data_IF_964397244467
#
_entry.id   IF_964397244467
#
_cell.length_a   1.000
_cell.length_b   1.000
_cell.length_c   1.000
_cell.angle_alpha   90.00
_cell.angle_beta   90.00
_cell.angle_gamma   90.00
#
_symmetry.space_group_name_H-M   'P 1'
#
loop_
_entity.id
_entity.type
_entity.pdbx_description
1 polymer ?
#
# COMPACT_ATOMS: atom_id res chain seq x y z
N UNK A 1 -13.60 -16.45 -1.83
CA UNK A 1 -13.95 -17.85 -2.74
C UNK A 1 -12.76 -17.78 -3.19
N UNK A 2 -11.56 -17.87 -2.13
CA UNK A 2 -10.06 -18.09 -3.12
C UNK A 2 -9.74 -19.21 -2.75
N UNK A 3 -9.58 -20.61 -4.02
CA UNK A 3 -9.81 -21.86 -4.16
C UNK A 3 -10.35 -22.78 -4.67
N UNK A 4 -10.90 -22.27 -5.65
CA UNK A 4 -12.00 -22.85 -6.30
C UNK A 4 -11.32 -24.04 -7.45
N UNK A 5 -11.96 -25.23 -7.75
CA UNK A 5 -11.99 -26.15 -9.05
C UNK A 5 -12.14 -25.18 -10.06
N UNK A 6 -12.66 -24.40 -10.42
CA UNK A 6 -12.76 -23.36 -11.24
C UNK A 6 -11.26 -22.31 -11.58
N UNK A 7 -11.04 -21.67 -10.88
CA UNK A 7 -9.46 -21.16 -10.88
C UNK A 7 -9.11 -22.10 -11.12
N UNK A 8 -8.45 -23.77 -10.32
CA UNK A 8 -7.86 -24.07 -10.75
C UNK A 8 -7.50 -25.05 -12.51
N UNK A 9 -8.61 -25.04 -12.80
CA UNK A 9 -8.88 -25.35 -14.11
C UNK A 9 -9.23 -23.86 -15.16
N UNK A 10 -9.09 -22.58 -14.88
CA UNK A 10 -8.64 -21.96 -15.59
C UNK A 10 -7.24 -21.54 -15.79
N UNK A 11 -6.65 -21.69 -14.46
CA UNK A 11 -5.21 -21.34 -14.35
C UNK A 11 -4.63 -22.75 -15.24
N UNK A 12 -4.84 -23.73 -14.87
CA UNK A 12 -4.34 -24.86 -15.89
C UNK A 12 -4.28 -24.94 -17.27
N UNK A 13 -5.52 -24.41 -18.09
CA UNK A 13 -6.00 -24.38 -18.88
C UNK A 13 -5.19 -23.22 -19.65
N UNK A 14 -4.94 -22.03 -18.96
CA UNK A 14 -4.45 -21.02 -19.47
C UNK A 14 -2.38 -21.40 -19.23
N UNK A 15 -2.07 -22.52 -18.44
CA UNK A 15 -0.92 -22.51 -18.25
C UNK A 15 0.28 -22.08 -19.57
N UNK A 16 0.27 -22.67 -20.33
CA UNK A 16 1.26 -22.73 -21.65
C UNK A 16 0.67 -21.00 -22.30
N UNK A 17 -0.12 -20.53 -22.50
CA UNK A 17 -0.42 -19.05 -23.14
C UNK A 17 0.51 -18.19 -22.13
N UNK A 18 -0.18 -17.79 -20.67
CA UNK A 18 -0.17 -17.31 -19.79
C UNK A 18 1.51 -17.24 -19.53
N UNK A 19 2.22 -18.50 -19.89
CA UNK A 19 4.20 -18.56 -19.75
C UNK A 19 4.49 -18.14 -20.83
N UNK A 20 4.23 -18.10 -22.27
CA UNK A 20 4.20 -17.41 -23.43
C UNK A 20 4.15 -15.72 -23.35
N UNK A 21 3.39 -15.29 -22.84
CA UNK A 21 3.02 -13.99 -22.22
C UNK A 21 4.46 -12.96 -21.64
N UNK A 22 4.04 -14.49 -20.31
CA UNK A 22 5.31 -13.88 -19.39
C UNK A 22 6.88 -13.59 -20.16
N UNK A 23 6.86 -14.59 -20.44
CA UNK A 23 8.26 -14.21 -21.70
C UNK A 23 8.57 -13.27 -22.55
N UNK A 24 7.39 -12.84 -23.21
CA UNK A 24 7.82 -11.77 -23.81
C UNK A 24 7.73 -10.53 -23.28
N UNK A 25 6.71 -10.53 -22.21
CA UNK A 25 6.65 -9.54 -21.19
C UNK A 25 8.40 -9.11 -20.11
N UNK A 26 8.90 -10.28 -20.39
CA UNK A 26 9.91 -10.93 -19.53
C UNK A 26 11.36 -9.85 -20.64
N UNK A 27 11.33 -9.89 -21.79
CA UNK A 27 12.16 -9.29 -22.49
C UNK A 27 12.32 -7.95 -22.95
N UNK A 28 10.32 -7.51 -22.68
CA UNK A 28 10.63 -6.29 -22.53
C UNK A 28 10.77 -5.04 -21.74
N UNK A 29 10.61 -5.67 -20.44
CA UNK A 29 10.44 -5.51 -18.92
C UNK A 29 11.84 -5.05 -18.11
N UNK A 30 13.02 -6.38 -19.23
CA UNK A 30 13.99 -6.02 -19.16
C UNK A 30 14.85 -4.84 -19.72
N UNK A 31 14.44 -4.76 -21.07
CA UNK A 31 14.71 -3.27 -21.81
C UNK A 31 14.55 -2.10 -21.38
N UNK A 32 13.06 -1.67 -20.41
CA UNK A 32 12.39 -0.85 -19.72
C UNK A 32 13.89 -0.87 -18.13
N UNK A 33 13.64 -1.42 -17.88
CA UNK A 33 14.80 -1.67 -16.15
C UNK A 33 15.81 -1.26 -17.25
N UNK A 34 16.37 -1.73 -17.56
CA UNK A 34 17.87 -1.71 -18.60
C UNK A 34 18.34 0.03 -18.43
N UNK A 35 17.18 0.67 -19.01
CA UNK A 35 17.35 1.65 -19.35
C UNK A 35 17.40 2.79 -18.14
N UNK A 36 16.51 2.41 -17.48
CA UNK A 36 15.97 3.14 -16.22
C UNK A 36 17.18 3.02 -15.52
N UNK A 37 17.91 1.60 -15.00
CA UNK A 37 18.92 1.30 -14.07
C UNK A 37 20.43 2.29 -14.55
N UNK A 38 20.69 2.00 -16.17
CA UNK A 38 21.66 3.23 -16.71
C UNK A 38 21.34 4.47 -16.12
N UNK A 39 20.40 5.10 -16.53
CA UNK A 39 19.61 6.54 -16.11
C UNK A 39 20.71 6.50 -14.91
N UNK A 40 19.54 5.98 -14.01
CA UNK A 40 19.80 5.98 -12.45
C UNK A 40 21.68 5.82 -12.00
N UNK A 41 22.18 5.17 -12.16
CA UNK A 41 23.86 4.83 -12.73
C UNK A 41 24.46 6.20 -12.90
N UNK A 42 23.94 6.93 -14.09
CA UNK A 42 24.78 8.45 -14.32
C UNK A 42 24.07 9.48 -13.72
N UNK A 43 23.08 9.71 -13.66
CA UNK A 43 22.39 10.57 -12.49
C UNK A 43 22.16 10.73 -11.52
N UNK A 44 21.57 9.79 -10.85
CA UNK A 44 21.07 9.65 -9.68
C UNK A 44 22.04 10.41 -8.23
N UNK A 45 21.71 10.79 -7.44
CA UNK A 45 22.25 11.33 -6.22
C UNK A 45 23.23 10.40 -5.93
N UNK A 46 24.75 10.79 -5.28
CA UNK A 46 25.54 9.57 -4.78
C UNK A 46 25.19 8.43 -3.89
N UNK A 47 24.38 8.89 -2.89
CA UNK A 47 23.45 7.87 -1.74
C UNK A 47 22.93 7.31 -2.07
N UNK A 48 21.92 7.54 -3.37
CA UNK A 48 20.96 6.34 -4.04
C UNK A 48 22.16 6.10 -4.54
N UNK A 49 22.98 6.11 -5.42
CA UNK A 49 23.51 4.91 -6.46
C UNK A 49 24.47 4.19 -5.61
N UNK A 50 25.31 5.07 -4.42
CA UNK A 50 26.31 3.99 -3.59
C UNK A 50 25.30 3.12 -2.32
N UNK A 51 24.05 3.03 -2.68
CA UNK A 51 23.76 1.97 -2.07
C UNK A 51 23.91 1.00 -2.07
N UNK A 52 24.32 -0.20 -0.93
CA UNK A 52 25.13 -1.25 -0.26
C UNK A 52 24.00 -1.85 0.84
N UNK A 53 24.21 -3.37 0.15
CA UNK A 53 23.52 -4.00 1.55
C UNK A 53 24.85 -4.58 1.89
N UNK A 54 25.02 -3.70 2.94
CA UNK A 54 26.23 -3.99 4.22
C UNK A 54 25.65 -4.55 5.07
N UNK A 55 25.59 -6.20 5.79
CA UNK A 55 25.12 -6.77 7.06
C UNK A 55 26.21 -5.72 7.89
N UNK A 56 25.85 -4.36 8.68
CA UNK A 56 26.74 -4.35 9.30
C UNK A 56 25.27 -4.15 11.01
N UNK A 57 25.63 -4.43 12.12
CA UNK A 57 24.76 -4.42 13.16
C UNK A 57 24.02 -3.15 13.18
N UNK A 58 24.92 -1.69 12.63
CA UNK A 58 24.64 -0.81 13.09
C UNK A 58 24.63 0.28 11.44
N UNK A 59 24.73 -0.19 10.09
CA UNK A 59 24.98 0.84 8.85
C UNK A 59 24.22 -0.15 8.19
N UNK A 60 22.51 -0.38 7.86
CA UNK A 60 22.23 -0.45 6.26
C UNK A 60 21.80 0.89 5.12
N UNK A 61 23.06 1.32 4.55
CA UNK A 61 22.36 2.04 3.89
C UNK A 61 20.95 2.20 3.51
N UNK A 62 21.03 0.57 2.65
CA UNK A 62 19.34 1.31 1.52
C UNK A 62 18.54 1.29 2.50
N UNK A 63 18.61 0.79 3.67
CA UNK A 63 17.16 0.66 4.16
C UNK A 63 16.82 2.05 5.43
N UNK A 64 18.11 2.96 5.98
CA UNK A 64 18.06 3.44 7.51
C UNK A 64 17.42 5.10 6.57
N UNK A 65 17.13 5.06 5.65
CA UNK A 65 17.01 6.25 5.13
C UNK A 65 16.05 6.64 4.38
N UNK A 66 14.71 6.81 3.99
CA UNK A 66 14.11 6.88 2.81
C UNK A 66 14.62 8.16 1.67
N UNK A 67 15.02 9.12 2.31
CA UNK A 67 15.41 10.53 1.85
C UNK A 67 16.57 9.97 1.02
N UNK A 68 17.55 9.23 1.41
CA UNK A 68 18.95 9.09 0.86
C UNK A 68 18.56 7.60 -0.17
N UNK A 69 17.46 7.07 -0.05
CA UNK A 69 17.16 5.58 -1.00
C UNK A 69 16.40 5.81 -1.83
N UNK A 70 15.67 7.12 -1.97
CA UNK A 70 14.46 7.11 -3.20
C UNK A 70 14.94 8.27 -3.81
N UNK A 71 14.51 8.42 -4.97
CA UNK A 71 14.85 9.27 -5.30
C UNK A 71 13.74 9.60 -6.65
N UNK A 72 13.08 10.56 -6.79
CA UNK A 72 11.87 10.77 -8.04
C UNK A 72 12.74 11.45 -9.14
N UNK A 73 12.76 10.95 -10.05
CA UNK A 73 13.58 11.21 -11.63
C UNK A 73 13.01 11.80 -12.08
N UNK A 74 13.19 13.58 -12.01
CA UNK A 74 12.28 14.14 -12.62
C UNK A 74 12.60 14.93 -14.28
N UNK A 75 13.42 13.71 -15.04
CA UNK A 75 13.63 13.73 -16.18
C UNK A 75 13.70 12.40 -16.63
N UNK A 76 12.64 11.32 -16.14
CA UNK A 76 12.84 9.72 -16.30
C UNK A 76 11.98 9.83 -17.88
N UNK A 77 11.34 10.72 -17.97
CA UNK A 77 10.40 10.47 -19.20
C UNK A 77 11.50 10.96 -20.59
N UNK A 78 12.93 10.97 -20.54
CA UNK A 78 13.87 11.27 -21.62
C UNK A 78 14.01 10.05 -21.96
N UNK A 79 14.03 9.39 -21.29
CA UNK A 79 14.12 7.41 -21.43
C UNK A 79 13.43 6.49 -21.81
N UNK A 80 12.27 6.60 -21.35
CA UNK A 80 10.51 5.74 -21.09
C UNK A 80 9.88 6.65 -20.84
N UNK A 81 8.63 6.13 -21.43
CA UNK A 81 7.31 6.99 -21.56
C UNK A 81 6.75 5.91 -20.49
N UNK A 82 5.65 6.73 -19.94
CA UNK A 82 5.01 6.93 -18.65
C UNK A 82 3.93 5.22 -19.11
N UNK A 83 3.85 4.84 -19.67
CA UNK A 83 2.81 3.12 -20.72
C UNK A 83 4.56 2.36 -20.36
N UNK A 84 5.90 3.11 -20.40
CA UNK A 84 6.60 1.73 -20.13
C UNK A 84 6.56 1.61 -18.36
N UNK A 85 7.18 2.67 -17.60
CA UNK A 85 6.88 2.56 -16.52
C UNK A 85 5.62 1.75 -15.65
N UNK A 86 4.36 1.86 -16.19
CA UNK A 86 3.28 0.65 -15.67
C UNK A 86 3.49 -0.14 -16.12
N UNK A 87 3.74 -0.54 -17.33
CA UNK A 87 4.34 -1.88 -17.77
C UNK A 87 5.50 -3.08 -16.46
N UNK A 88 6.08 -2.03 -16.27
CA UNK A 88 7.23 -2.60 -15.49
C UNK A 88 7.21 -2.56 -14.05
N UNK A 89 6.15 -1.77 -13.74
CA UNK A 89 5.26 -2.19 -12.28
C UNK A 89 4.79 -3.10 -11.98
N UNK A 90 3.74 -3.22 -13.09
CA UNK A 90 3.15 -4.86 -13.04
C UNK A 90 3.74 -6.30 -13.46
N UNK A 91 4.91 -5.96 -13.98
CA UNK A 91 5.44 -7.17 -14.24
C UNK A 91 6.80 -7.82 -13.20
N UNK A 92 7.21 -6.66 -12.30
CA UNK A 92 8.15 -6.68 -11.22
C UNK A 92 7.11 -7.46 -10.22
N UNK A 93 5.98 -7.50 -9.91
CA UNK A 93 4.90 -8.37 -9.30
C UNK A 93 5.02 -9.62 -9.45
N UNK A 94 4.61 -9.26 -10.76
CA UNK A 94 4.09 -10.89 -11.80
C UNK A 94 6.01 -11.94 -11.69
N UNK A 95 6.85 -11.10 -11.72
CA UNK A 95 7.91 -11.87 -11.91
C UNK A 95 8.16 -12.53 -10.21
N UNK A 96 7.88 -11.57 -9.37
CA UNK A 96 7.75 -11.93 -7.66
C UNK A 96 7.12 -13.15 -7.74
N UNK A 97 5.46 -13.57 -8.15
CA UNK A 97 4.13 -14.29 -8.56
C UNK A 97 5.34 -16.05 -8.83
N UNK A 98 6.05 -15.58 -10.51
CA UNK A 98 6.27 -16.69 -10.69
C UNK A 98 7.88 -17.09 -10.24
N UNK A 99 8.46 -16.65 -9.82
CA UNK A 99 9.80 -17.06 -9.11
C UNK A 99 9.50 -17.77 -7.71
N UNK A 100 8.30 -17.40 -6.92
CA UNK A 100 8.25 -18.74 -5.78
C UNK A 100 8.08 -19.77 -6.25
N UNK A 101 7.16 -20.15 -7.23
CA UNK A 101 7.22 -21.14 -7.62
C UNK A 101 8.19 -22.21 -8.52
N UNK A 102 8.67 -21.13 -9.58
CA UNK A 102 9.96 -21.99 -10.00
C UNK A 102 11.08 -22.11 -8.94
N UNK A 103 11.24 -21.03 -8.39
CA UNK A 103 12.04 -21.42 -6.98
C UNK A 103 11.75 -22.87 -6.25
N UNK A 104 10.72 -22.91 -5.84
CA UNK A 104 10.28 -24.51 -4.80
C UNK A 104 10.33 -25.60 -6.15
N UNK A 105 10.22 -25.67 -7.60
CA UNK A 105 10.44 -26.65 -8.53
C UNK A 105 11.70 -26.99 -8.56
N UNK A 106 12.97 -26.08 -8.86
CA UNK A 106 14.45 -25.87 -8.59
C UNK A 106 14.76 -26.67 -7.40
N UNK A 107 14.12 -25.98 -5.92
CA UNK A 107 14.67 -27.01 -4.68
C UNK A 107 14.40 -27.75 -4.50
N UNK A 108 13.28 -28.36 -4.80
CA UNK A 108 12.35 -29.69 -4.50
C UNK A 108 11.79 -30.67 -5.75
N UNK A 109 12.41 -30.39 -6.68
CA UNK A 109 12.53 -31.21 -8.32
C UNK A 109 10.85 -31.65 -8.16
N UNK A 110 10.50 -32.97 -8.66
CA UNK A 110 9.28 -33.72 -9.05
C UNK A 110 8.48 -33.33 -7.46
N UNK A 111 8.80 -33.19 -6.15
CA UNK A 111 8.03 -33.34 -5.17
C UNK A 111 7.39 -31.62 -5.14
N UNK A 112 7.98 -30.60 -6.07
CA UNK A 112 7.33 -29.25 -6.29
C UNK A 112 5.53 -29.55 -6.70
N UNK A 113 5.43 -30.48 -7.26
CA UNK A 113 4.01 -31.09 -8.17
C UNK A 113 3.05 -30.46 -7.50
N UNK A 114 2.64 -31.12 -5.85
CA UNK A 114 1.82 -30.04 -5.52
C UNK A 114 1.57 -28.63 -4.89
N UNK A 115 2.96 -28.51 -5.00
CA UNK A 115 3.07 -26.81 -4.82
C UNK A 115 2.51 -25.91 -5.98
N UNK A 116 2.84 -26.58 -7.13
CA UNK A 116 2.62 -26.30 -8.31
C UNK A 116 0.74 -25.95 -8.73
N UNK A 117 0.40 -27.07 -8.12
CA UNK A 117 -1.41 -27.32 -8.23
C UNK A 117 -2.11 -26.20 -7.07
N UNK A 118 -1.28 -26.03 -5.52
CA UNK A 118 -1.48 -24.65 -4.98
C UNK A 118 -2.01 -23.67 -5.66
N UNK A 119 -0.68 -23.51 -6.50
CA UNK A 119 -0.03 -21.99 -6.60
C UNK A 119 -1.31 -21.72 -7.96
N UNK A 120 -1.81 -22.78 -8.80
CA UNK A 120 -2.22 -22.62 -9.62
C UNK A 120 -3.75 -22.60 -9.27
N UNK A 121 -4.36 -22.85 -8.23
CA UNK A 121 -5.47 -22.96 -7.28
C UNK A 121 -6.17 -21.08 -7.12
N UNK A 122 -5.42 -20.83 -6.62
CA UNK A 122 -5.60 -19.67 -6.37
C UNK A 122 -5.30 -18.30 -6.99
N UNK A 123 -6.18 -17.31 -7.53
CA UNK A 123 -5.68 -15.93 -8.63
C UNK A 123 -4.45 -15.11 -7.61
N UNK A 124 -4.86 -15.03 -6.39
CA UNK A 124 -3.71 -14.30 -5.72
C UNK A 124 -2.47 -14.46 -5.92
N UNK A 125 -1.82 -15.63 -5.83
CA UNK A 125 -0.66 -16.24 -6.39
C UNK A 125 -0.11 -16.36 -7.76
N UNK A 126 -1.03 -16.39 -8.89
CA UNK A 126 -0.75 -17.01 -10.19
C UNK A 126 -0.47 -15.03 -10.92
N UNK A 127 0.68 -14.99 -11.44
CA UNK A 127 0.72 -13.03 -12.53
C UNK A 127 -0.34 -13.42 -13.70
N UNK A 128 -0.62 -11.56 -13.62
CA UNK A 128 -2.08 -11.47 -14.72
C UNK A 128 -1.79 -12.13 -15.78
N UNK A 129 -0.24 -12.41 -16.70
CA UNK A 129 0.05 -12.68 -17.53
C UNK A 129 -1.13 -14.30 -17.93
N UNK A 130 -1.49 -14.70 -16.50
CA UNK A 130 -2.47 -16.01 -16.93
C UNK A 130 -3.88 -15.65 -17.57
N UNK A 131 -4.31 -14.75 -16.57
CA UNK A 131 -5.79 -14.20 -17.23
C UNK A 131 -6.01 -13.22 -18.51
N UNK A 132 -6.28 -14.05 -19.80
CA UNK A 132 -6.12 -13.76 -21.36
C UNK A 132 -8.08 -13.18 -21.52
N UNK A 133 -8.34 -13.14 -21.01
CA UNK A 133 -9.66 -12.42 -21.32
C UNK A 133 -9.73 -11.03 -20.53
N UNK A 134 -10.38 -10.20 -20.45
CA UNK A 134 -10.75 -9.43 -19.99
C UNK A 134 -11.38 -9.38 -18.47
N UNK A 135 -12.74 -10.70 -18.66
CA UNK A 135 -13.42 -11.19 -17.45
C UNK A 135 -12.23 -11.75 -16.65
N UNK A 136 -11.50 -12.59 -16.56
CA UNK A 136 -10.29 -13.07 -16.08
C UNK A 136 -9.54 -12.10 -15.79
N UNK A 137 -9.03 -10.88 -16.05
CA UNK A 137 -8.26 -10.34 -15.62
C UNK A 137 -9.39 -9.27 -14.54
N UNK A 138 -10.30 -8.96 -14.60
CA UNK A 138 -11.33 -8.37 -13.72
C UNK A 138 -11.06 -9.25 -12.78
N UNK A 139 -11.52 -10.49 -12.90
CA UNK A 139 -11.96 -11.72 -11.51
C UNK A 139 -10.49 -11.61 -10.83
N UNK A 140 -9.41 -11.50 -11.77
CA UNK A 140 -7.87 -11.09 -11.22
C UNK A 140 -7.99 -10.22 -10.04
N UNK A 141 -8.09 -9.03 -10.67
CA UNK A 141 -7.85 -7.73 -9.84
C UNK A 141 -8.75 -7.80 -8.70
N UNK A 142 -10.29 -8.47 -8.93
CA UNK A 142 -10.91 -8.61 -7.68
C UNK A 142 -10.37 -9.83 -6.72
N UNK A 143 -9.70 -10.68 -6.66
CA UNK A 143 -8.94 -11.44 -6.17
C UNK A 143 -7.97 -11.12 -5.23
N UNK A 144 -6.84 -9.85 -6.27
CA UNK A 144 -6.12 -8.99 -5.34
C UNK A 144 -6.49 -7.91 -4.59
N UNK A 145 -7.55 -7.45 -4.94
CA UNK A 145 -8.29 -6.59 -3.34
C UNK A 145 -8.76 -7.25 -2.78
N UNK A 146 -9.05 -8.28 -2.79
CA UNK A 146 -9.43 -9.44 -1.73
C UNK A 146 -8.71 -9.44 -0.72
N UNK A 147 -6.98 -9.60 -1.27
CA UNK A 147 -6.18 -9.83 -0.31
C UNK A 147 -5.63 -8.80 -0.15
N UNK A 148 -5.60 -7.39 -0.54
CA UNK A 148 -5.23 -6.13 0.19
C UNK A 148 -6.60 -5.78 1.33
N UNK A 149 -7.80 -6.37 1.46
CA UNK A 149 -8.60 -5.93 2.29
C UNK A 149 -7.81 -6.82 3.55
N UNK A 150 -7.56 -7.92 3.62
CA UNK A 150 -7.30 -8.73 4.82
C UNK A 150 -6.25 -8.14 5.34
N UNK A 151 -5.43 -7.66 4.62
CA UNK A 151 -4.14 -7.10 4.95
C UNK A 151 -4.50 -5.65 5.39
N UNK A 152 -4.58 -4.64 4.74
CA UNK A 152 -4.91 -3.41 5.25
C UNK A 152 -5.16 -2.96 6.23
N UNK A 153 -6.26 -3.22 6.95
CA UNK A 153 -6.27 -2.69 8.20
C UNK A 153 -5.17 -3.32 9.23
N UNK A 154 -5.00 -4.54 9.50
CA UNK A 154 -3.83 -4.61 10.21
C UNK A 154 -2.61 -4.00 10.18
N UNK A 155 -2.14 -3.44 8.94
CA UNK A 155 -1.04 -2.71 9.15
C UNK A 155 -1.43 -0.99 9.22
N UNK A 156 -2.14 -0.57 9.08
CA UNK A 156 -3.15 0.82 9.46
C UNK A 156 -3.02 0.83 11.12
N UNK A 157 -3.96 -0.31 11.40
CA UNK A 157 -4.03 -0.05 13.47
C UNK A 157 -3.00 -0.52 14.01
N UNK A 158 -1.92 -1.64 13.54
CA UNK A 158 -0.17 -2.03 14.27
C UNK A 158 0.38 -0.93 14.29
N UNK A 159 0.14 0.58 12.77
CA UNK A 159 0.77 1.56 12.79
C UNK A 159 0.38 2.99 13.18
N UNK A 160 -0.88 2.60 13.85
CA UNK A 160 -1.06 3.84 14.21
C UNK A 160 -1.09 3.59 15.40
N UNK A 161 -1.16 2.23 16.28
CA UNK A 161 -0.93 1.96 17.88
C UNK A 161 0.97 2.56 18.12
N UNK A 162 1.71 1.96 16.95
CA UNK A 162 3.31 1.80 17.46
C UNK A 162 3.41 3.11 17.34
N UNK A 163 2.67 4.92 16.48
CA UNK A 163 3.36 5.47 16.21
C UNK A 163 2.49 6.64 17.40
N UNK A 164 1.49 5.95 18.05
CA UNK A 164 0.31 6.94 19.00
C UNK A 164 1.26 7.01 20.17
N UNK A 165 1.95 5.21 20.44
CA UNK A 165 2.85 5.18 21.81
C UNK A 165 4.15 6.16 21.91
N UNK A 166 4.41 6.90 20.60
CA UNK A 166 6.08 7.08 20.68
C UNK A 166 6.16 8.49 19.80
N UNK A 167 4.97 9.11 19.52
CA UNK A 167 4.84 10.77 18.97
C UNK A 167 3.83 11.51 20.04
N UNK A 168 4.82 12.46 20.87
CA UNK A 168 4.18 12.72 22.15
C UNK A 168 4.98 14.19 22.12
N UNK A 169 4.54 15.70 22.44
CA UNK A 169 3.12 16.14 22.25
C UNK A 169 3.29 16.65 20.58
N UNK A 170 1.98 16.25 20.34
CA UNK A 170 1.15 16.60 18.60
C UNK A 170 0.68 18.08 18.88
N UNK A 171 0.67 18.97 17.89
CA UNK A 171 0.24 20.32 17.85
C UNK A 171 -1.47 19.65 17.55
N UNK A 172 -2.36 20.66 18.15
CA UNK A 172 -3.71 20.48 17.27
C UNK A 172 -4.03 19.81 16.07
N UNK A 173 -3.90 20.82 14.59
CA UNK A 173 -3.55 20.43 13.39
C UNK A 173 -3.35 19.24 13.17
N UNK A 174 -2.09 18.81 13.61
CA UNK A 174 -0.96 17.14 13.87
C UNK A 174 -1.90 16.05 14.18
N UNK A 175 -2.26 16.30 14.83
CA UNK A 175 -3.18 15.54 15.74
C UNK A 175 -4.91 15.13 15.44
N UNK A 176 -5.02 16.45 14.67
CA UNK A 176 -6.45 16.37 13.66
C UNK A 176 -5.91 15.42 12.09
N UNK A 177 -4.71 15.83 11.83
CA UNK A 177 -4.63 15.39 10.98
C UNK A 177 -3.99 13.80 10.60
N UNK A 178 -3.58 13.24 12.01
CA UNK A 178 -3.53 11.97 12.46
C UNK A 178 -4.82 11.18 12.31
N UNK A 179 -5.66 11.61 13.13
CA UNK A 179 -6.87 10.84 13.45
C UNK A 179 -7.34 11.23 11.98
N UNK A 180 -7.89 11.69 11.38
CA UNK A 180 -8.30 11.71 10.49
C UNK A 180 -7.86 10.68 9.12
N UNK A 181 -7.07 10.91 9.54
CA UNK A 181 -6.00 9.36 8.64
C UNK A 181 -6.49 8.25 8.54
N UNK A 182 -6.88 7.79 10.06
CA UNK A 182 -7.15 6.52 10.50
C UNK A 182 -8.64 6.42 11.33
N UNK A 183 -9.23 7.29 11.26
CA UNK A 183 -10.97 7.20 11.48
C UNK A 183 -11.59 7.22 10.35
N UNK A 184 -11.46 8.32 9.60
CA UNK A 184 -11.70 7.58 8.51
C UNK A 184 -12.00 6.24 7.42
N UNK A 185 -12.66 5.19 7.42
CA UNK A 185 -12.05 3.80 6.85
C UNK A 185 -13.16 4.06 5.67
N UNK A 186 -13.06 3.41 4.90
CA UNK A 186 -13.10 3.05 3.40
C UNK A 186 -13.73 4.82 2.70
N UNK A 187 -13.85 5.46 3.10
CA UNK A 187 -13.88 6.42 2.65
C UNK A 187 -13.18 7.52 2.26
N UNK A 188 -13.50 8.76 1.32
CA UNK A 188 -12.55 9.67 0.72
C UNK A 188 -12.36 10.53 1.80
N UNK A 189 -10.66 10.81 1.86
CA UNK A 189 -9.99 11.46 2.89
C UNK A 189 -9.96 13.15 2.03
N UNK A 190 -10.12 14.05 3.06
CA UNK A 190 -9.36 15.59 2.68
C UNK A 190 -7.66 15.61 2.69
N UNK A 191 -7.46 15.39 1.18
CA UNK A 191 -5.99 15.31 1.27
C UNK A 191 -5.59 16.74 2.03
N UNK A 192 -6.18 17.89 2.30
CA UNK A 192 -5.51 19.15 2.50
C UNK A 192 -5.48 19.11 4.43
N UNK A 193 -6.36 18.09 4.67
CA UNK A 193 -6.65 17.85 6.46
C UNK A 193 -5.57 16.75 6.78
N UNK A 194 -5.51 15.51 6.24
CA UNK A 194 -4.28 14.75 6.11
C UNK A 194 -3.23 14.87 6.22
N UNK A 195 -2.66 15.98 5.37
CA UNK A 195 -1.47 16.04 4.73
C UNK A 195 -0.62 16.38 5.62
N UNK A 196 -0.74 17.39 6.96
CA UNK A 196 0.05 18.07 8.19
C UNK A 196 0.50 16.87 8.65
N UNK A 197 0.11 15.55 8.97
CA UNK A 197 0.55 14.58 9.55
C UNK A 197 1.90 13.97 8.80
N UNK A 198 2.46 14.31 7.57
CA UNK A 198 3.60 14.16 6.85
C UNK A 198 4.83 15.14 7.29
N UNK A 199 4.18 16.16 8.06
CA UNK A 199 5.21 17.09 8.64
C UNK A 199 5.61 17.18 9.95
N UNK A 200 5.41 15.89 10.84
CA UNK A 200 5.21 15.97 12.17
C UNK A 200 6.50 15.87 12.61
N UNK A 201 7.37 16.40 13.44
CA UNK A 201 8.67 16.74 13.91
C UNK A 201 9.90 16.50 12.82
N UNK A 202 9.71 16.96 11.99
CA UNK A 202 10.74 16.80 10.69
C UNK A 202 10.73 15.34 10.29
N UNK A 203 9.36 15.04 9.73
CA UNK A 203 9.24 13.62 9.62
C UNK A 203 9.23 12.27 9.98
N UNK A 204 9.39 12.63 11.67
CA UNK A 204 9.72 11.74 12.95
C UNK A 204 9.23 10.50 12.47
N UNK A 205 7.72 10.53 11.99
CA UNK A 205 7.36 8.82 11.22
C UNK A 205 8.04 8.35 10.28
N UNK A 206 9.21 7.94 10.56
CA UNK A 206 10.41 7.47 8.94
C UNK A 206 9.33 5.65 9.11
N UNK A 207 9.80 5.95 7.68
CA UNK A 207 9.91 4.19 7.10
C UNK A 207 10.40 3.45 8.01
N UNK A 208 12.05 3.63 8.06
CA UNK A 208 13.03 3.25 8.43
C UNK A 208 12.69 2.35 10.10
N UNK A 209 11.28 3.32 10.39
CA UNK A 209 10.99 2.64 11.91
C UNK A 209 10.05 1.73 11.97
N UNK A 210 9.32 1.73 11.11
CA UNK A 210 7.92 0.45 10.82
C UNK A 210 8.61 -0.59 11.39
N UNK A 211 8.00 -1.42 12.01
CA UNK A 211 8.00 -2.69 12.41
C UNK A 211 7.75 -3.79 11.28
N UNK A 212 8.89 -4.63 12.16
CA UNK A 212 8.97 -5.62 11.22
C UNK A 212 7.07 -6.45 10.78
N UNK A 213 6.68 -6.44 11.49
CA UNK A 213 4.74 -6.94 11.56
C UNK A 213 4.44 -6.08 11.07
N UNK A 214 4.67 -4.80 11.06
CA UNK A 214 3.84 -3.72 10.12
C UNK A 214 4.17 -3.41 8.54
N UNK A 215 5.31 -4.08 8.37
CA UNK A 215 5.96 -3.74 6.90
C UNK A 215 5.27 -5.28 6.24
N UNK A 216 5.10 -6.44 7.52
CA UNK A 216 4.87 -7.86 5.96
C UNK A 216 3.21 -7.11 6.12
N UNK A 217 2.58 -6.62 7.14
CA UNK A 217 0.94 -6.14 6.86
C UNK A 217 1.32 -5.24 5.15
N UNK A 218 2.12 -4.31 5.63
CA UNK A 218 1.97 -3.42 4.50
C UNK A 218 2.37 -4.24 2.83
N UNK A 219 3.62 -4.66 2.97
CA UNK A 219 3.75 -6.19 1.88
C UNK A 219 2.72 -6.77 0.94
N UNK A 220 2.17 -7.21 2.10
CA UNK A 220 0.90 -8.14 1.88
C UNK A 220 -0.59 -7.21 1.29
N UNK A 221 -0.77 -6.15 1.62
CA UNK A 221 -1.62 -4.92 1.40
C UNK A 221 -1.29 -4.18 -0.08
N UNK A 222 0.04 -4.68 -0.66
CA UNK A 222 0.64 -3.70 -1.89
C UNK A 222 0.80 -5.65 -2.14
N UNK A 223 0.19 -6.67 -2.15
CA UNK A 223 0.36 -8.05 -3.41
C UNK A 223 1.65 -8.33 -3.23
N UNK A 224 2.80 -7.24 -2.38
CA UNK A 224 4.03 -8.37 -2.55
C UNK A 224 4.55 -9.20 -1.36
N UNK A 225 4.78 -10.70 -2.40
CA UNK A 225 5.15 -11.97 -1.48
C UNK A 225 5.83 -11.43 -0.60
N UNK A 226 5.79 -12.10 0.73
CA UNK A 226 6.27 -12.15 2.16
C UNK A 226 6.92 -13.62 2.46
N UNK A 227 8.15 -13.30 2.51
CA UNK A 227 8.63 -14.92 2.93
C UNK A 227 8.67 -14.72 4.75
N UNK A 228 8.90 -15.84 5.76
CA UNK A 228 8.56 -16.14 6.77
C UNK A 228 10.43 -15.27 7.00
N UNK A 229 11.44 -16.19 6.05
CA UNK A 229 13.11 -16.11 5.71
C UNK A 229 13.69 -15.16 5.38
N UNK A 230 13.08 -14.23 4.49
CA UNK A 230 13.39 -12.82 4.52
C UNK A 230 13.07 -11.71 5.57
N UNK A 231 14.48 -11.31 5.70
CA UNK A 231 14.92 -10.13 6.32
C UNK A 231 13.74 -9.06 6.35
N UNK A 232 13.31 -8.33 7.41
CA UNK A 232 12.84 -7.10 7.28
C UNK A 232 13.80 -6.16 6.47
N UNK A 233 14.98 -5.85 5.74
CA UNK A 233 15.52 -5.31 5.02
C UNK A 233 14.89 -5.28 3.57
N UNK A 234 14.41 -6.81 2.99
CA UNK A 234 14.05 -7.30 1.94
C UNK A 234 12.48 -6.72 1.39
N UNK A 235 12.16 -6.84 2.69
CA UNK A 235 10.41 -6.27 2.55
C UNK A 235 10.64 -5.00 2.30
N UNK A 236 11.34 -3.59 3.06
CA UNK A 236 11.86 -2.67 2.97
C UNK A 236 12.35 -2.18 1.79
N UNK A 237 13.38 -2.77 1.34
CA UNK A 237 13.76 -2.31 0.06
C UNK A 237 12.52 -2.64 -1.28
N UNK A 238 11.98 -3.28 -0.98
CA UNK A 238 10.75 -4.08 -2.21
C UNK A 238 9.43 -2.68 -2.00
N UNK A 239 8.73 -2.75 -0.88
CA UNK A 239 8.06 -1.37 -0.75
C UNK A 239 8.63 0.22 -1.55
N UNK A 240 9.56 0.54 -1.21
CA UNK A 240 10.53 1.40 -1.63
C UNK A 240 10.75 1.47 -2.96
N UNK A 241 11.39 0.01 -3.98
CA UNK A 241 11.15 0.17 -5.45
C UNK A 241 10.18 0.36 -5.88
N UNK A 242 9.43 -0.40 -5.43
CA UNK A 242 7.33 -0.26 -5.55
C UNK A 242 7.09 1.23 -5.76
N UNK A 243 7.39 2.03 -4.60
CA UNK A 243 7.39 3.25 -4.92
C UNK A 243 8.35 4.58 -5.26
N UNK A 244 9.40 4.21 -5.30
CA UNK A 244 10.10 4.89 -6.26
C UNK A 244 9.81 5.31 -7.67
N UNK A 245 9.80 3.57 -8.38
CA UNK A 245 9.20 3.79 -9.49
C UNK A 245 7.43 4.40 -10.19
N UNK A 246 6.48 4.03 -8.78
CA UNK A 246 5.26 5.24 -8.84
C UNK A 246 5.71 6.24 -8.74
N UNK A 247 6.47 7.43 -7.49
CA UNK A 247 7.00 8.07 -7.87
C UNK A 247 7.49 8.86 -9.37
N UNK A 248 7.96 8.17 -9.71
CA UNK A 248 8.87 8.61 -11.12
C UNK A 248 7.62 8.61 -11.98
N UNK A 249 6.71 7.89 -11.90
CA UNK A 249 5.81 7.74 -12.84
C UNK A 249 4.52 9.06 -13.06
N UNK A 250 4.20 9.43 -11.24
CA UNK A 250 3.05 10.52 -11.02
C UNK A 250 3.86 11.72 -10.96
N UNK A 251 5.25 11.81 -11.07
CA UNK A 251 6.01 12.83 -12.04
C UNK A 251 5.50 13.30 -13.00
N UNK A 252 5.52 12.20 -13.97
CA UNK A 252 5.48 12.39 -15.25
C UNK A 252 3.49 12.61 -15.38
N UNK A 253 2.92 11.74 -14.94
CA UNK A 253 1.17 12.05 -15.21
C UNK A 253 1.01 13.31 -14.72
N UNK A 254 1.52 14.22 -13.78
CA UNK A 254 1.36 15.03 -13.49
C UNK A 254 1.80 17.17 -13.82
N UNK A 255 3.23 16.23 -14.35
CA UNK A 255 4.29 17.46 -14.93
C UNK A 255 3.27 17.75 -16.31
N UNK A 256 2.91 16.31 -17.04
CA UNK A 256 3.01 16.39 -18.63
C UNK A 256 0.75 16.27 -18.74
N UNK A 257 -0.11 16.43 -17.35
CA UNK A 257 -1.04 16.36 -17.32
C UNK A 257 -1.64 15.04 -17.74
N UNK A 258 -1.18 13.74 -18.08
CA UNK A 258 -1.86 12.63 -18.48
C UNK A 258 -2.55 12.15 -18.21
N UNK A 259 -2.98 12.64 -16.80
CA UNK A 259 -4.41 11.96 -16.23
C UNK A 259 -5.69 12.22 -16.65
N UNK A 260 -5.72 13.54 -17.36
CA UNK A 260 -6.80 14.32 -18.35
C UNK A 260 -6.85 13.53 -19.95
N UNK A 261 -5.73 12.93 -20.43
CA UNK A 261 -6.38 12.29 -21.81
C UNK A 261 -6.05 10.52 -21.84
N UNK A 262 -5.85 9.90 -20.63
CA UNK A 262 -5.58 8.63 -20.23
C UNK A 262 -7.24 8.18 -20.44
N UNK A 263 -7.52 6.94 -21.36
CA UNK A 263 -8.47 6.27 -21.59
C UNK A 263 -8.90 5.50 -20.04
N UNK A 264 -10.58 5.16 -20.03
CA UNK A 264 -11.04 4.94 -18.66
C UNK A 264 -9.90 4.01 -17.93
N UNK A 265 -9.68 3.26 -18.52
CA UNK A 265 -9.00 1.44 -18.30
C UNK A 265 -7.28 2.17 -18.05
N UNK A 266 -6.64 3.01 -18.76
CA UNK A 266 -5.49 3.28 -18.42
C UNK A 266 -5.18 4.68 -17.12
N UNK A 267 -6.47 5.21 -16.94
CA UNK A 267 -7.01 5.93 -15.66
C UNK A 267 -7.11 5.17 -14.06
N UNK A 268 -8.11 3.85 -14.90
CA UNK A 268 -8.50 2.81 -13.53
C UNK A 268 -7.08 2.26 -13.02
N UNK A 269 -6.23 1.41 -14.09
CA UNK A 269 -4.70 0.72 -13.78
C UNK A 269 -3.93 2.04 -12.77
N UNK A 270 -3.60 3.12 -13.37
CA UNK A 270 -3.11 3.91 -12.77
C UNK A 270 -3.50 4.06 -11.34
N UNK A 271 -4.89 4.65 -11.13
CA UNK A 271 -5.30 4.23 -9.80
C UNK A 271 -5.31 3.12 -9.02
N UNK A 272 -5.36 1.89 -9.56
CA UNK A 272 -5.38 1.17 -8.76
C UNK A 272 -3.78 0.41 -8.39
N UNK A 273 -2.99 0.85 -8.94
CA UNK A 273 -1.55 0.93 -8.59
C UNK A 273 -1.50 1.50 -7.33
N UNK A 274 -2.07 2.85 -7.44
CA UNK A 274 -1.88 3.93 -6.39
C UNK A 274 -2.84 2.85 -5.10
N UNK A 275 -3.66 2.71 -4.88
CA UNK A 275 -4.28 2.01 -4.41
C UNK A 275 -5.48 2.45 -3.83
N UNK A 276 -5.90 3.70 -5.27
CA UNK A 276 -7.13 4.18 -4.87
C UNK A 276 -8.41 3.77 -5.31
N UNK A 277 -8.54 2.94 -6.27
CA UNK A 277 -9.40 2.58 -6.81
C UNK A 277 -9.41 0.87 -6.87
N UNK A 278 -10.36 0.49 -5.46
CA UNK A 278 -10.65 -0.79 -5.15
C UNK A 278 -11.65 -1.53 -6.52
N UNK A 279 -11.50 -2.50 -7.05
CA UNK A 279 -12.28 -2.81 -8.14
C UNK A 279 -13.77 -3.30 -7.71
N UNK A 280 -13.99 -3.51 -6.70
CA UNK A 280 -15.50 -4.07 -6.50
C UNK A 280 -16.27 -2.58 -5.91
N UNK A 281 -15.50 -1.50 -5.71
CA UNK A 281 -16.04 -0.26 -5.25
C UNK A 281 -16.85 0.46 -6.67
N UNK A 282 -16.86 -0.36 -8.09
CA UNK A 282 -16.43 -0.46 -9.53
C UNK A 282 -17.17 1.55 -9.50
N UNK A 283 -15.86 2.41 -9.71
CA UNK A 283 -15.79 3.58 -9.41
C UNK A 283 -16.20 3.84 -11.30
N UNK A 284 -17.05 5.65 -11.37
CA UNK A 284 -17.10 5.56 -12.36
C UNK A 284 -15.85 6.91 -12.76
N UNK A 285 -15.47 7.33 -14.08
CA UNK A 285 -14.07 8.33 -14.48
C UNK A 285 -14.45 9.71 -13.33
N UNK A 286 -15.36 10.28 -13.16
CA UNK A 286 -15.81 11.29 -12.34
C UNK A 286 -15.23 10.97 -11.51
N UNK A 287 -15.27 10.07 -10.56
CA UNK A 287 -14.68 9.46 -9.15
C UNK A 287 -13.56 8.72 -9.36
N UNK A 288 -12.92 8.54 -10.02
CA UNK A 288 -11.77 8.36 -9.97
C UNK A 288 -10.75 9.42 -10.33
N UNK A 289 -11.16 10.11 -10.88
CA UNK A 289 -10.29 11.48 -11.56
C UNK A 289 -10.56 12.62 -10.02
N UNK A 290 -11.31 12.86 -8.98
CA UNK A 290 -11.52 13.14 -7.85
C UNK A 290 -10.86 12.35 -6.93
N UNK A 291 -10.30 11.27 -7.01
CA UNK A 291 -9.47 10.20 -6.05
C UNK A 291 -7.95 10.57 -6.51
N UNK A 292 -7.56 10.72 -8.00
CA UNK A 292 -6.32 11.05 -8.61
C UNK A 292 -6.28 12.38 -8.30
N UNK A 293 -6.63 13.21 -8.35
CA UNK A 293 -6.46 14.65 -7.94
C UNK A 293 -6.22 15.00 -6.58
N UNK A 294 -6.91 14.36 -5.45
CA UNK A 294 -6.69 14.41 -4.12
C UNK A 294 -5.02 14.18 -4.03
N UNK A 295 -4.95 12.36 -4.30
CA UNK A 295 -4.00 11.87 -4.69
C UNK A 295 -2.29 12.90 -4.92
N UNK A 296 -2.91 14.06 -5.96
CA UNK A 296 -2.16 14.76 -6.16
C UNK A 296 -1.61 16.03 -5.38
N UNK A 297 -2.96 16.51 -4.88
CA UNK A 297 -2.81 17.23 -3.78
C UNK A 297 -2.10 16.81 -2.59
N UNK A 298 -2.61 15.54 -2.25
CA UNK A 298 -1.89 15.15 -0.85
C UNK A 298 -0.17 14.76 -1.12
N UNK A 299 0.27 14.54 -2.28
CA UNK A 299 1.75 14.51 -2.69
C UNK A 299 2.24 15.67 -2.34
N UNK A 300 1.82 16.70 -2.68
CA UNK A 300 2.12 18.59 -2.44
C UNK A 300 3.07 19.19 -2.84
N UNK A 301 3.14 20.50 -3.39
CA UNK A 301 3.94 20.90 -4.13
C UNK A 301 5.04 20.87 -3.98
N UNK A 302 6.09 20.49 -2.77
CA UNK A 302 7.36 19.98 -2.70
C UNK A 302 7.46 18.69 -3.37
N UNK A 303 6.42 17.92 -4.11
CA UNK A 303 6.67 16.87 -5.08
C UNK A 303 7.30 17.53 -6.25
N UNK A 304 6.24 18.25 -6.69
CA UNK A 304 6.12 18.88 -7.93
C UNK A 304 7.01 19.81 -8.52
N UNK A 305 7.31 20.43 -7.50
CA UNK A 305 8.52 21.48 -7.30
C UNK A 305 9.55 21.10 -7.53
N UNK A 306 9.98 20.24 -6.62
CA UNK A 306 11.63 19.90 -6.33
C UNK A 306 11.65 17.92 -6.38
N UNK A 307 10.66 17.23 -6.60
CA UNK A 307 10.57 15.78 -6.67
C UNK A 307 11.26 15.39 -5.13
N UNK A 308 10.29 15.93 -4.17
CA UNK A 308 10.64 15.46 -2.82
C UNK A 308 9.99 14.44 -2.53
N UNK A 309 10.33 13.20 -2.46
CA UNK A 309 9.62 12.11 -1.98
C UNK A 309 8.34 12.00 -0.90
N UNK A 310 7.44 11.98 -0.83
CA UNK A 310 6.40 12.02 0.13
C UNK A 310 6.85 11.42 1.57
N UNK A 311 5.92 11.36 2.66
CA UNK A 311 6.26 10.65 3.71
C UNK A 311 5.24 9.09 3.47
N UNK A 312 6.83 8.39 3.42
CA UNK A 312 6.25 6.91 2.69
C UNK A 312 5.10 5.66 3.70
N UNK A 313 5.43 6.39 4.98
CA UNK A 313 4.18 6.20 5.95
C UNK A 313 2.62 6.59 6.08
N UNK A 314 2.90 7.82 5.68
CA UNK A 314 1.94 8.66 5.79
C UNK A 314 1.00 8.25 4.65
N UNK A 315 1.98 8.31 3.49
CA UNK A 315 1.21 8.00 1.76
C UNK A 315 0.52 6.61 2.29
N UNK A 316 1.45 5.31 2.32
CA UNK A 316 0.92 4.49 2.60
C UNK A 316 -0.36 4.37 3.56
N UNK A 317 -0.73 4.70 4.88
CA UNK A 317 -1.96 4.99 5.39
C UNK A 317 -2.86 5.41 4.91
N UNK A 318 -2.63 6.52 4.27
CA UNK A 318 -3.69 7.10 2.87
C UNK A 318 -4.60 6.47 2.67
N UNK A 319 -3.85 6.23 1.28
CA UNK A 319 -3.73 5.09 0.19
C UNK A 319 -4.72 3.95 0.85
N UNK A 320 -4.43 3.37 1.80
CA UNK A 320 -4.63 1.90 1.71
C UNK A 320 -5.66 2.31 2.74
N UNK A 321 -6.44 3.09 3.58
CA UNK A 321 -7.63 3.70 3.97
C UNK A 321 -9.04 3.44 2.90
N UNK A 322 -8.79 3.05 1.68
CA UNK A 322 -9.74 2.75 0.65
C UNK A 322 -9.45 1.27 0.88
N UNK A 323 -8.76 0.48 1.29
CA UNK A 323 -8.88 -0.85 1.81
C UNK A 323 -9.27 -1.51 3.50
N UNK A 324 -10.07 -0.39 4.01
CA UNK A 324 -10.15 -0.17 5.36
C UNK A 324 -11.63 -0.09 5.67
N UNK A 325 -12.14 -1.14 4.76
CA UNK A 325 -13.89 -1.73 5.15
C UNK A 325 -13.96 -2.47 6.12
N UNK A 326 -14.64 -1.89 6.92
CA UNK A 326 -14.71 -3.02 8.24
C UNK A 326 -16.28 -3.94 7.50
N UNK A 327 -16.94 -3.62 6.93
CA UNK A 327 -18.28 -4.62 6.12
C UNK A 327 -17.91 -5.43 5.56
N UNK A 328 -16.12 -5.65 4.99
CA UNK A 328 -15.77 -6.59 3.95
C UNK A 328 -15.83 -7.81 4.73
N UNK A 329 -15.93 -7.94 6.75
CA UNK A 329 -16.08 -9.06 6.99
C UNK A 329 -17.38 -9.33 7.70
N UNK A 330 -18.53 -8.56 7.50
CA UNK A 330 -19.49 -9.36 7.25
C UNK A 330 -19.96 -10.38 6.44
N UNK A 331 -19.51 -10.79 5.71
CA UNK A 331 -20.05 -11.58 4.89
C UNK A 331 -20.04 -12.85 5.83
N UNK A 332 -20.88 -13.43 5.77
CA UNK A 332 -21.43 -14.54 6.53
C UNK A 332 -20.23 -15.41 6.92
N UNK A 333 -19.94 -15.48 8.00
CA UNK A 333 -18.29 -16.07 9.11
C UNK A 333 -18.80 -17.38 8.78
N UNK A 334 -20.12 -18.28 8.00
CA UNK A 334 -20.21 -19.77 7.97
C UNK A 334 -19.36 -19.62 6.41
N UNK A 335 -19.57 -19.14 5.74
CA UNK A 335 -18.85 -19.15 4.30
C UNK A 335 -17.06 -18.91 4.80
N UNK A 336 -16.95 -18.06 5.58
CA UNK A 336 -15.42 -18.00 5.63
C UNK A 336 -14.90 -19.15 6.99
N UNK A 337 -15.79 -20.08 7.01
CA UNK A 337 -15.63 -21.45 7.54
C UNK A 337 -15.50 -22.39 7.11
N UNK A 338 -15.64 -22.23 5.85
CA UNK A 338 -16.07 -23.86 4.84
C UNK A 338 -14.65 -23.92 4.17
N UNK A 339 -13.96 -23.32 4.01
CA UNK A 339 -12.63 -23.50 3.01
C UNK A 339 -11.38 -22.72 3.41
N UNK A 340 -11.05 -22.79 4.69
CA UNK A 340 -9.67 -22.72 5.28
C UNK A 340 -9.49 -23.93 6.21
N UNK A 341 -8.46 -24.88 5.77
CA UNK A 341 -8.13 -25.95 7.01
C UNK A 341 -7.65 -25.55 8.59
N UNK A 342 -8.87 -26.37 9.29
CA UNK A 342 -8.89 -26.34 10.64
C UNK A 342 -7.42 -25.95 11.51
N UNK A 343 -6.74 -26.19 10.87
CA UNK A 343 -4.90 -25.79 11.44
C UNK A 343 -4.73 -24.34 11.54
N UNK A 344 -4.98 -23.72 9.98
CA UNK A 344 -4.66 -22.35 10.20
C UNK A 344 -5.89 -21.17 10.63
N UNK A 345 -7.08 -21.90 10.89
CA UNK A 345 -8.36 -20.97 11.78
C UNK A 345 -7.14 -20.02 12.85
N UNK A 346 -5.95 -20.37 13.64
CA UNK A 346 -5.52 -20.27 14.86
C UNK A 346 -4.98 -19.18 15.12
N UNK A 347 -4.19 -18.91 13.62
CA UNK A 347 -3.49 -17.69 13.11
C UNK A 347 -4.18 -16.74 12.88
N UNK A 348 -5.55 -16.07 12.13
CA UNK A 348 -6.46 -15.56 11.58
C UNK A 348 -7.16 -15.16 12.77
N UNK A 349 -7.75 -15.71 13.09
CA UNK A 349 -8.58 -15.95 14.76
C UNK A 349 -8.54 -14.66 15.78
N UNK A 350 -6.64 -14.39 16.07
CA UNK A 350 -6.15 -13.72 16.97
C UNK A 350 -6.55 -12.42 16.77
N UNK A 351 -6.09 -11.69 15.19
CA UNK A 351 -6.03 -10.09 15.05
C UNK A 351 -8.08 -9.83 14.67
N UNK A 352 -8.52 -10.80 14.44
CA UNK A 352 -9.91 -10.79 13.88
C UNK A 352 -10.89 -10.50 15.31
N UNK A 353 -10.49 -11.28 16.30
CA UNK A 353 -11.14 -11.42 17.39
C UNK A 353 -10.93 -10.19 18.36
N UNK A 354 -9.94 -10.14 18.19
CA UNK A 354 -9.27 -8.76 19.40
C UNK A 354 -9.99 -7.32 18.32
N UNK A 355 -10.26 -7.33 17.35
CA UNK A 355 -10.93 -6.11 16.47
C UNK A 355 -12.26 -6.50 16.97
N UNK A 356 -12.85 -7.26 16.62
CA UNK A 356 -14.40 -7.73 16.72
C UNK A 356 -14.33 -7.26 18.59
N UNK A 357 -13.70 -7.97 19.63
CA UNK A 357 -13.83 -7.22 20.55
C UNK A 357 -13.74 -6.03 20.80
N UNK A 358 -12.99 -5.25 20.23
CA UNK A 358 -12.32 -3.95 20.25
C UNK A 358 -13.56 -2.72 19.47
N UNK A 359 -14.61 -3.21 18.41
CA UNK A 359 -15.46 -2.72 17.59
C UNK A 359 -16.78 -2.84 18.02
N UNK A 360 -17.07 -3.97 18.84
CA UNK A 360 -18.63 -4.64 18.82
C UNK A 360 -18.40 -5.26 20.40
N UNK A 361 -17.34 -5.21 21.36
CA UNK A 361 -17.17 -5.79 22.33
C UNK A 361 -17.74 -4.87 23.50
N UNK A 362 -17.65 -4.76 24.88
CA UNK A 362 -17.10 -4.06 25.75
C UNK A 362 -16.20 -2.96 26.31
N UNK A 363 -15.20 -3.20 24.99
CA UNK A 363 -14.03 -2.41 24.94
C UNK A 363 -14.82 -1.13 24.44
N UNK A 364 -15.18 -1.31 22.97
CA UNK A 364 -15.93 -0.34 22.70
C UNK A 364 -16.67 0.26 23.22
N UNK A 365 -17.55 0.01 24.32
CA UNK A 365 -18.20 0.97 25.01
C UNK A 365 -17.21 1.77 25.61
N UNK A 366 -16.24 1.03 26.75
CA UNK A 366 -15.22 1.74 26.73
C UNK A 366 -14.47 3.29 26.90
N UNK A 367 -14.36 2.49 25.32
CA UNK A 367 -13.20 3.51 24.53
C UNK A 367 -14.17 4.62 24.09
N UNK A 368 -15.53 4.56 23.57
CA UNK A 368 -16.24 5.52 23.22
C UNK A 368 -16.70 6.69 24.80
N UNK A 369 -17.68 5.90 25.61
CA UNK A 369 -17.01 6.65 26.85
C UNK A 369 -15.63 7.79 27.28
N UNK A 370 -14.58 6.95 27.39
CA UNK A 370 -13.29 7.69 27.52
C UNK A 370 -13.20 8.62 26.09
N UNK A 371 -13.38 8.63 25.06
CA UNK A 371 -13.68 10.06 23.96
C UNK A 371 -14.09 10.56 23.67
N UNK A 372 -16.09 10.69 24.20
CA UNK A 372 -16.59 11.33 24.73
C UNK A 372 -15.92 12.17 25.90
N UNK A 373 -15.93 11.47 26.90
CA UNK A 373 -15.22 12.37 28.20
C UNK A 373 -14.19 13.23 27.65
N UNK A 374 -13.14 12.96 27.01
CA UNK A 374 -12.42 13.82 26.21
C UNK A 374 -12.82 15.44 25.54
N UNK A 375 -14.18 14.77 24.84
CA UNK A 375 -14.49 15.61 24.36
C UNK A 375 -15.40 16.38 24.27
N UNK A 376 -15.43 16.38 26.03
CA UNK A 376 -16.62 17.03 26.83
C UNK A 376 -15.20 18.06 27.80
N UNK A 377 -14.78 17.26 28.27
CA UNK A 377 -13.18 18.20 28.69
C UNK A 377 -12.46 19.02 27.47
N UNK A 378 -12.47 18.87 26.25
CA UNK A 378 -12.10 19.79 25.23
C UNK A 378 -13.39 20.90 25.49
N UNK A 379 -14.56 20.64 25.09
CA UNK A 379 -15.58 21.88 24.68
C UNK A 379 -15.50 22.79 25.94
N UNK A 380 -15.15 22.10 27.52
CA UNK A 380 -15.20 22.98 28.68
C UNK A 380 -13.93 24.37 28.81
N UNK A 381 -12.45 23.53 28.43
CA UNK A 381 -11.50 24.28 28.14
C UNK A 381 -12.23 25.60 27.21
N UNK A 382 -12.88 25.13 25.97
CA UNK A 382 -12.58 26.19 24.98
C UNK A 382 -13.68 27.08 25.59
N UNK A 383 -14.64 26.45 26.47
CA UNK A 383 -15.61 27.54 27.27
C UNK A 383 -14.89 27.97 28.50
N UNK A 384 -13.79 28.08 28.82
CA UNK A 384 -13.25 28.26 29.74
C UNK A 384 -12.51 29.45 29.86
N UNK A 385 -11.88 29.43 28.75
CA UNK A 385 -10.52 30.12 28.05
C UNK A 385 -11.45 31.35 27.59
N UNK A 386 -13.22 31.26 26.65
CA UNK A 386 -13.58 32.45 26.19
C UNK A 386 -14.19 33.24 27.36
N UNK A 387 -14.67 32.22 28.52
CA UNK A 387 -15.08 33.17 30.21
C UNK A 387 -13.57 34.47 30.60
N UNK A 388 -12.92 33.87 30.65
CA UNK A 388 -11.24 34.37 30.86
C UNK A 388 -11.39 35.82 30.43
N UNK A 389 -11.03 35.16 28.83
CA UNK A 389 -11.10 36.26 27.87
C UNK A 389 -12.50 37.34 28.11
N UNK A 390 -13.47 36.96 28.15
CA UNK A 390 -14.62 38.40 28.69
C UNK A 390 -14.73 38.92 29.84
N UNK A 391 -14.05 38.35 31.00
CA UNK A 391 -13.85 38.58 32.39
C UNK A 391 -12.38 40.23 32.01
N UNK A 392 -11.66 39.29 31.34
CA UNK A 392 -10.49 40.47 30.89
C UNK A 392 -10.73 41.97 30.76
N UNK A 393 -11.26 41.94 29.96
CA UNK A 393 -12.13 42.90 29.04
C UNK A 393 -13.11 44.05 29.56
N UNK A 394 -13.74 43.50 30.96
CA UNK A 394 -14.09 44.67 31.80
C UNK A 394 -14.01 45.37 33.19
N UNK A 395 -11.82 44.86 32.54
CA UNK A 395 -11.59 45.31 33.87
C UNK A 395 -10.10 46.20 33.18
N UNK A 396 -10.11 46.39 32.26
CA UNK A 396 -8.86 47.17 32.13
C UNK A 396 -9.57 48.74 30.90
#
# INVERSE_FOLDING_TARGET
MQGSWSVLKKNCSNFFPGLLAFAQQTQEAYGIWLRIYNRQQKYGPTDFVEQSETFSPDYHKRFHSQDKNMWVDKELCTEVSQKEVARLMTYKLDMWRMAHCAGALLATGGYAIPFGLFWLANDTWVPSSFNLTGEELRAWREAQDLYRYRSAPSYLTDTKWHFDFHAYPWNETQERAWDDLFEKNDVRRDPKVVRPAAEMYDGFIKFELIRRKSLRHLCRSMNIPTFPMLARLCNGTRVRDYWNLAWCEDYMVITQRLHESMTDEELYDYAWRRYLAPYDKNLNREQLMERVEDYFEFLGPDFVAHGKAPNLVILTNYVLGYYNDPAYLEGDISELDKNDYDHLASWGKDAFLRRLEFENGPLRDQVEAHTQRLLAERAAIAKGDNAAAVEGRHTA
#
